data_IF_174088757511
#
_entry.id   IF_174088757511
#
_cell.length_a   1.000
_cell.length_b   1.000
_cell.length_c   1.000
_cell.angle_alpha   90.00
_cell.angle_beta   90.00
_cell.angle_gamma   90.00
#
_symmetry.space_group_name_H-M   'P 1'
#
loop_
_entity.id
_entity.type
_entity.pdbx_description
1 polymer ?
#
# COMPACT_ATOMS: atom_id res chain seq x y z
N UNK A 1 -3.38 -15.19 24.93
CA UNK A 1 -2.80 -14.74 23.67
C UNK A 1 -1.66 -13.75 24.55
N UNK A 2 -0.38 -13.38 23.90
CA UNK A 2 0.47 -11.94 24.61
C UNK A 2 0.74 -11.29 23.41
N UNK A 3 0.51 -10.07 23.78
CA UNK A 3 1.29 -8.50 22.38
C UNK A 3 2.53 -7.93 23.23
N UNK A 4 2.60 -7.71 22.01
CA UNK A 4 4.55 -6.62 22.29
C UNK A 4 4.47 -5.81 21.15
N UNK A 5 4.31 -4.45 21.61
CA UNK A 5 4.59 -3.46 20.92
C UNK A 5 5.95 -2.56 20.62
N UNK A 6 5.67 -1.86 19.01
CA UNK A 6 7.26 -1.44 19.14
C UNK A 6 6.31 0.08 18.27
N UNK A 7 7.21 1.21 18.90
CA UNK A 7 6.78 2.36 18.51
C UNK A 7 6.57 2.65 17.12
N UNK A 8 5.97 2.99 16.25
CA UNK A 8 5.62 2.76 15.40
C UNK A 8 6.94 3.57 13.68
N UNK A 9 7.35 4.25 14.53
CA UNK A 9 9.09 5.36 14.10
C UNK A 9 9.74 4.43 14.15
N UNK A 10 10.06 3.96 15.60
CA UNK A 10 11.42 3.39 15.87
C UNK A 10 11.15 1.89 14.95
N UNK A 11 10.04 0.98 14.29
CA UNK A 11 9.86 -0.01 13.60
C UNK A 11 10.55 0.62 12.11
N UNK A 12 10.23 1.55 11.28
CA UNK A 12 10.77 1.92 10.40
C UNK A 12 12.35 1.98 10.41
N UNK A 13 12.42 2.60 11.34
CA UNK A 13 14.66 2.49 11.60
C UNK A 13 15.05 1.06 12.09
N UNK A 14 14.37 0.35 12.02
CA UNK A 14 14.86 -1.24 11.98
C UNK A 14 14.68 -1.62 13.72
N UNK A 15 14.20 -0.81 15.04
CA UNK A 15 14.47 -1.16 16.07
C UNK A 15 13.25 -2.19 16.19
N UNK A 16 13.51 -3.44 16.76
CA UNK A 16 13.30 -4.32 17.60
C UNK A 16 13.04 -4.39 18.74
N UNK A 17 13.08 -3.28 19.60
CA UNK A 17 12.78 -3.90 20.66
C UNK A 17 11.65 -3.62 21.56
N UNK A 18 10.53 -3.96 22.51
CA UNK A 18 9.41 -4.11 22.47
C UNK A 18 9.25 -3.48 23.89
N UNK A 19 8.23 -3.02 23.85
CA UNK A 19 7.30 -2.98 24.89
C UNK A 19 6.14 -3.82 25.27
N UNK A 20 5.53 -4.03 26.10
CA UNK A 20 4.55 -4.40 26.78
C UNK A 20 3.90 -3.59 27.06
N UNK A 21 2.49 -3.97 27.12
CA UNK A 21 1.28 -3.07 27.06
C UNK A 21 0.59 -1.93 28.12
N UNK A 22 1.81 -2.14 29.49
CA UNK A 22 1.53 -1.20 30.42
C UNK A 22 2.64 -0.23 30.35
N UNK A 23 3.74 -0.40 29.07
CA UNK A 23 4.82 0.69 29.10
C UNK A 23 4.30 1.78 27.65
N UNK A 24 3.13 1.63 27.22
CA UNK A 24 1.97 2.20 26.38
C UNK A 24 2.40 4.10 27.20
N UNK A 25 2.74 4.72 25.88
CA UNK A 25 2.08 5.92 25.76
C UNK A 25 0.90 6.61 25.82
N UNK A 26 0.21 7.49 26.11
CA UNK A 26 -1.00 7.75 25.81
C UNK A 26 -0.77 8.53 24.32
N UNK A 27 -1.39 8.48 23.64
CA UNK A 27 -1.48 9.27 22.36
C UNK A 27 -0.41 8.95 20.99
N UNK A 28 0.67 8.03 21.54
CA UNK A 28 1.97 7.63 20.59
C UNK A 28 0.93 5.82 19.84
N UNK A 29 1.13 5.83 18.96
CA UNK A 29 1.13 4.76 17.67
C UNK A 29 2.19 3.86 18.12
N UNK A 30 2.02 1.93 17.82
CA UNK A 30 2.60 1.12 17.94
C UNK A 30 2.16 -0.05 16.66
N UNK A 31 3.53 -0.34 16.35
CA UNK A 31 3.02 -1.39 15.55
C UNK A 31 2.47 -2.91 17.05
N UNK A 32 1.97 -3.77 16.04
CA UNK A 32 1.58 -4.94 17.27
C UNK A 32 2.23 -6.09 16.99
N UNK A 33 2.77 -6.84 17.38
CA UNK A 33 3.04 -8.24 17.34
C UNK A 33 2.64 -9.16 18.34
N UNK A 34 1.96 -10.39 17.77
CA UNK A 34 1.38 -11.53 18.68
C UNK A 34 2.04 -12.34 19.01
N UNK A 35 2.09 -13.82 19.90
CA UNK A 35 2.52 -14.50 20.50
C UNK A 35 1.04 -15.39 20.38
N UNK A 36 0.59 -16.18 20.34
CA UNK A 36 -0.48 -17.40 20.25
C UNK A 36 0.00 -18.61 20.56
N UNK A 37 -1.20 -19.80 21.75
CA UNK A 37 -0.77 -21.09 21.64
C UNK A 37 -0.92 -21.71 20.74
N UNK A 38 -1.32 -21.29 19.68
CA UNK A 38 -1.72 -21.35 17.82
C UNK A 38 -0.58 -21.69 17.02
N UNK A 39 1.05 -21.27 17.99
CA UNK A 39 1.79 -21.52 17.03
C UNK A 39 2.50 -20.08 16.30
N UNK A 40 1.70 -18.85 16.52
CA UNK A 40 2.40 -17.59 15.82
C UNK A 40 3.44 -17.28 17.34
N UNK A 41 4.60 -16.79 16.60
CA UNK A 41 5.98 -16.11 18.23
C UNK A 41 6.08 -15.25 17.97
N UNK A 42 6.01 -13.87 18.36
CA UNK A 42 6.11 -12.46 18.22
C UNK A 42 6.14 -12.06 16.41
N UNK A 43 4.74 -12.59 16.24
CA UNK A 43 4.35 -12.39 14.87
C UNK A 43 3.63 -11.14 14.39
N UNK A 44 4.44 -10.30 13.67
CA UNK A 44 3.75 -9.03 12.70
C UNK A 44 2.88 -9.16 12.44
N UNK A 45 1.70 -8.36 13.08
CA UNK A 45 0.36 -8.15 12.51
C UNK A 45 -0.35 -7.31 11.50
N UNK A 46 0.69 -6.51 11.71
CA UNK A 46 1.34 -5.10 10.78
C UNK A 46 -0.15 -4.66 10.82
N UNK A 47 -0.28 -3.83 11.87
CA UNK A 47 -1.27 -2.89 12.82
C UNK A 47 -0.19 -2.03 13.16
N UNK A 48 -1.15 -0.35 12.41
CA UNK A 48 -0.91 0.41 13.88
C UNK A 48 -1.86 0.75 14.51
N UNK A 49 -1.39 0.54 15.99
CA UNK A 49 -2.54 0.92 17.11
C UNK A 49 -2.19 2.29 18.04
N UNK A 50 -3.06 2.93 18.16
CA UNK A 50 -2.93 4.56 19.00
C UNK A 50 -3.21 3.75 20.47
N UNK A 51 -2.25 4.14 21.37
CA UNK A 51 -2.59 3.94 23.06
C UNK A 51 -3.87 5.35 23.20
N UNK A 52 -4.64 4.97 23.98
CA UNK A 52 -6.09 5.94 24.60
C UNK A 52 -5.64 5.97 25.85
N UNK A 53 -6.76 6.59 26.75
CA UNK A 53 -6.86 7.00 28.04
C UNK A 53 -6.61 5.19 28.68
N UNK A 54 -6.54 5.37 29.88
CA UNK A 54 -6.54 3.68 30.44
C UNK A 54 -8.08 3.49 31.46
N UNK A 55 -8.57 2.70 30.98
CA UNK A 55 -9.13 1.78 32.12
C UNK A 55 -8.93 1.11 33.34
N UNK A 56 -8.65 1.40 34.66
CA UNK A 56 -7.72 0.79 35.42
C UNK A 56 -6.39 1.06 34.85
N UNK A 57 -5.49 -0.41 35.16
CA UNK A 57 -4.12 -0.27 34.69
C UNK A 57 -3.91 -0.62 33.05
N UNK A 58 -5.29 -0.46 32.05
CA UNK A 58 -4.86 -0.95 31.24
C UNK A 58 -4.82 0.15 29.86
N UNK A 59 -4.16 0.24 29.00
CA UNK A 59 -4.38 1.58 27.84
C UNK A 59 -5.76 1.08 27.18
N UNK A 60 -6.44 1.91 26.48
CA UNK A 60 -7.38 1.80 25.46
C UNK A 60 -6.56 1.83 24.21
N UNK A 61 -6.73 1.07 23.42
CA UNK A 61 -6.45 0.66 21.81
C UNK A 61 -7.37 1.24 20.69
N UNK A 62 -6.92 2.40 19.88
CA UNK A 62 -7.80 2.31 18.67
C UNK A 62 -6.75 2.31 17.94
N UNK A 63 -7.13 1.48 16.65
CA UNK A 63 -6.65 0.80 15.25
C UNK A 63 -6.75 1.78 14.05
N UNK A 64 -5.64 2.50 13.80
CA UNK A 64 -5.55 3.64 13.14
C UNK A 64 -5.37 3.02 11.82
N UNK A 65 -4.07 2.16 11.25
CA UNK A 65 -3.97 2.02 10.29
C UNK A 65 -3.17 0.62 10.26
N UNK A 66 -3.19 -0.04 8.77
CA UNK A 66 -2.01 -0.91 8.56
C UNK A 66 -0.76 -0.56 9.04
N UNK A 67 0.17 -1.28 9.04
CA UNK A 67 1.62 -0.54 8.99
C UNK A 67 2.41 -0.85 7.82
N UNK A 68 1.88 -1.31 7.17
CA UNK A 68 1.46 -1.42 4.97
C UNK A 68 0.64 -1.21 4.14
N UNK A 69 1.10 -0.57 3.52
CA UNK A 69 -0.62 -0.01 2.23
C UNK A 69 -1.24 1.34 2.73
N UNK A 70 0.23 1.75 2.93
CA UNK A 70 0.35 3.47 3.12
C UNK A 70 1.67 3.89 2.39
N UNK A 71 1.53 5.17 1.09
CA UNK A 71 2.71 5.78 1.24
C UNK A 71 2.71 6.80 0.82
N UNK A 72 3.85 7.55 0.85
CA UNK A 72 3.82 9.00 1.08
C UNK A 72 5.42 9.64 0.13
N UNK A 73 5.50 10.00 -0.64
CA UNK A 73 6.25 10.68 -1.58
C UNK A 73 6.81 11.84 -0.82
N UNK A 74 5.48 12.54 -0.91
CA UNK A 74 5.78 13.98 -0.47
C UNK A 74 5.20 15.43 0.63
N UNK A 75 4.58 13.84 1.41
CA UNK A 75 4.05 13.99 2.63
C UNK A 75 2.43 13.98 2.40
N UNK A 76 1.86 13.53 1.57
CA UNK A 76 0.43 12.84 1.09
C UNK A 76 -0.22 11.98 1.87
N UNK A 77 0.34 11.15 2.60
CA UNK A 77 0.05 9.65 2.59
C UNK A 77 -1.19 9.10 2.14
N UNK A 78 -0.63 8.38 0.70
CA UNK A 78 -1.76 7.78 -0.16
C UNK A 78 -1.95 6.76 0.94
N UNK A 79 -3.29 5.59 0.65
CA UNK A 79 -3.59 4.34 1.11
C UNK A 79 -3.93 3.64 -0.42
N UNK A 80 -3.98 2.14 0.08
CA UNK A 80 -4.45 1.37 -0.79
C UNK A 80 -6.12 1.32 -0.91
N UNK A 81 -6.69 1.69 -0.20
CA UNK A 81 -8.12 2.25 0.04
C UNK A 81 -8.13 3.20 -1.02
N UNK A 82 -7.56 4.11 -1.15
CA UNK A 82 -8.16 5.44 -1.61
C UNK A 82 -7.58 5.26 -3.11
N UNK A 83 -6.86 4.33 -3.25
CA UNK A 83 -5.59 3.81 -4.43
C UNK A 83 -6.98 2.67 -5.19
N UNK A 84 -7.42 1.86 -4.76
CA UNK A 84 -8.46 1.09 -4.84
C UNK A 84 -9.71 1.68 -5.20
N UNK A 85 -10.43 2.70 -4.58
CA UNK A 85 -11.59 3.37 -4.78
C UNK A 85 -11.65 4.21 -5.75
N UNK A 86 -10.47 4.64 -6.24
CA UNK A 86 -10.19 5.64 -7.46
C UNK A 86 -10.05 4.76 -8.56
N UNK A 87 -9.36 3.87 -8.77
CA UNK A 87 -9.09 2.97 -9.51
C UNK A 87 -10.98 2.65 -9.91
N UNK A 88 -11.16 1.61 -9.04
CA UNK A 88 -13.07 1.44 -9.32
C UNK A 88 -13.54 2.83 -10.11
N UNK A 89 -13.38 3.61 -9.74
CA UNK A 89 -14.21 4.72 -9.98
C UNK A 89 -14.57 4.87 -11.27
N UNK A 90 -12.87 4.72 -11.61
CA UNK A 90 -12.26 5.12 -12.96
C UNK A 90 -12.21 4.13 -14.20
N UNK A 91 -12.40 2.65 -13.72
CA UNK A 91 -12.61 1.63 -14.02
C UNK A 91 -14.15 1.59 -14.96
N UNK A 92 -15.10 1.99 -14.44
CA UNK A 92 -16.68 2.23 -14.64
C UNK A 92 -16.46 2.85 -15.46
N UNK A 93 -16.05 4.10 -15.12
CA UNK A 93 -15.95 5.24 -16.40
C UNK A 93 -15.78 5.10 -17.18
N UNK A 94 -15.00 4.02 -17.71
CA UNK A 94 -13.78 3.71 -18.78
C UNK A 94 -14.29 2.39 -19.19
N UNK A 95 -15.31 1.64 -19.15
CA UNK A 95 -15.65 0.50 -19.73
C UNK A 95 -14.76 -0.63 -19.29
N UNK A 96 -13.97 -1.14 -18.24
CA UNK A 96 -13.09 -2.07 -17.86
C UNK A 96 -13.29 -2.53 -16.59
N UNK A 97 -12.68 -3.57 -16.19
CA UNK A 97 -12.44 -4.25 -14.65
C UNK A 97 -11.01 -4.79 -14.33
N UNK A 98 -10.40 -4.29 -13.26
CA UNK A 98 -9.00 -4.01 -13.10
C UNK A 98 -9.24 -5.60 -12.31
N UNK A 99 -8.46 -6.48 -12.94
CA UNK A 99 -8.68 -7.65 -12.58
C UNK A 99 -7.30 -8.26 -11.55
N UNK A 100 -6.08 -6.73 -12.23
CA UNK A 100 -5.03 -6.89 -10.83
C UNK A 100 -4.51 -5.15 -11.16
N UNK A 101 -4.21 -5.00 -10.06
CA UNK A 101 -3.74 -3.29 -9.78
C UNK A 101 -2.10 -3.66 -8.71
N UNK A 102 -1.61 -2.69 -8.98
CA UNK A 102 -0.38 -2.49 -7.99
C UNK A 102 -0.18 -1.09 -8.18
N UNK A 103 -0.10 0.06 -7.63
CA UNK A 103 0.58 0.94 -7.29
C UNK A 103 2.07 1.22 -6.78
N UNK A 104 2.82 1.84 -7.34
CA UNK A 104 4.29 2.12 -6.90
C UNK A 104 4.14 3.18 -6.93
N UNK A 105 4.79 3.69 -5.38
CA UNK A 105 5.28 5.16 -5.68
C UNK A 105 6.92 5.23 -5.28
N UNK A 106 7.01 6.02 -6.66
CA UNK A 106 8.27 6.42 -7.61
C UNK A 106 8.56 7.86 -6.80
N UNK A 107 9.46 7.75 -5.97
CA UNK A 107 10.41 8.69 -4.95
C UNK A 107 11.12 9.91 -5.73
N UNK A 108 11.73 8.55 -6.66
CA UNK A 108 12.47 9.46 -7.58
C UNK A 108 12.10 10.25 -9.01
N UNK A 109 11.17 9.65 -9.10
CA UNK A 109 10.24 10.56 -10.25
C UNK A 109 8.90 11.48 -9.54
N UNK A 110 8.91 11.74 -8.09
CA UNK A 110 7.82 12.08 -7.82
C UNK A 110 6.82 11.79 -7.98
N UNK A 111 6.16 10.54 -8.37
CA UNK A 111 4.86 9.87 -8.83
C UNK A 111 4.71 8.72 -8.94
N UNK A 112 3.20 8.45 -8.73
CA UNK A 112 2.81 7.30 -8.87
C UNK A 112 2.56 6.45 -10.09
N UNK A 113 3.41 5.34 -10.20
CA UNK A 113 2.80 4.24 -11.57
C UNK A 113 1.85 3.30 -11.01
N UNK A 114 1.29 3.43 -11.63
CA UNK A 114 -0.46 2.14 -11.10
C UNK A 114 -0.17 1.32 -12.39
N UNK A 115 0.29 -0.02 -12.08
CA UNK A 115 0.09 -0.93 -13.28
C UNK A 115 -1.43 -1.51 -13.33
N UNK A 116 -2.15 -1.70 -14.40
CA UNK A 116 -3.43 -2.61 -14.11
C UNK A 116 -2.97 -3.70 -15.26
N UNK A 117 -3.66 -4.90 -15.18
CA UNK A 117 -4.31 -5.67 -16.27
C UNK A 117 -5.67 -5.88 -15.51
N UNK A 118 -6.90 -5.84 -16.67
CA UNK A 118 -7.59 -5.67 -17.48
C UNK A 118 -8.13 -6.43 -18.41
N UNK A 119 -9.40 -6.96 -18.79
CA UNK A 119 -9.85 -7.42 -20.08
C UNK A 119 -9.01 -7.22 -21.28
N UNK A 120 -8.77 -7.96 -22.20
CA UNK A 120 -8.09 -7.51 -23.06
C UNK A 120 -9.03 -6.83 -24.71
N UNK A 121 -10.10 -7.45 -24.64
CA UNK A 121 -10.89 -7.08 -26.01
C UNK A 121 -12.05 -5.81 -25.62
N UNK A 122 -11.42 -4.62 -23.96
CA UNK A 122 -11.61 -3.41 -24.70
C UNK A 122 -10.91 -2.09 -25.03
N UNK A 123 -11.18 -1.63 -25.70
CA UNK A 123 -10.11 -0.24 -25.69
C UNK A 123 -9.80 0.69 -25.14
N UNK A 124 -8.41 0.40 -25.32
CA UNK A 124 -7.71 1.10 -23.79
C UNK A 124 -7.59 2.26 -24.23
N UNK A 125 -8.37 3.90 -23.37
CA UNK A 125 -7.73 5.29 -23.20
C UNK A 125 -7.12 4.87 -21.81
N UNK A 126 -6.02 5.69 -22.20
CA UNK A 126 -5.18 6.71 -20.97
C UNK A 126 -6.19 6.75 -19.83
N UNK A 127 -6.39 6.08 -18.79
CA UNK A 127 -7.05 6.82 -17.42
C UNK A 127 -5.95 7.43 -16.52
N UNK A 128 -5.29 8.31 -17.22
CA UNK A 128 -3.86 8.61 -15.94
C UNK A 128 -4.44 9.85 -14.98
N UNK A 129 -5.10 10.91 -16.08
CA UNK A 129 -6.09 12.21 -16.14
C UNK A 129 -7.38 11.88 -15.17
N UNK A 130 -7.57 10.81 -15.04
CA UNK A 130 -8.87 10.07 -14.47
C UNK A 130 -8.80 9.74 -13.24
N UNK A 131 -7.60 8.78 -12.75
CA UNK A 131 -7.16 8.62 -11.69
C UNK A 131 -6.64 9.89 -10.84
N UNK A 132 -5.18 10.68 -11.23
CA UNK A 132 -5.29 11.88 -11.05
C UNK A 132 -5.92 12.38 -10.12
N UNK A 133 -7.45 13.09 -10.69
CA UNK A 133 -8.70 13.71 -10.57
C UNK A 133 -8.86 13.03 -9.21
N UNK A 134 -9.26 11.40 -9.57
CA UNK A 134 -10.16 10.57 -8.48
C UNK A 134 -9.11 10.96 -7.26
N UNK A 135 -7.78 10.50 -6.96
CA UNK A 135 -7.30 10.63 -6.05
C UNK A 135 -6.98 11.74 -5.12
N UNK A 136 -7.40 13.06 -5.98
CA UNK A 136 -7.32 14.43 -5.46
C UNK A 136 -8.54 14.36 -4.78
N UNK A 137 -9.31 13.69 -5.61
CA UNK A 137 -10.82 14.10 -4.58
C UNK A 137 -11.06 13.34 -3.07
N UNK A 138 -9.90 12.15 -3.16
CA UNK A 138 -10.21 11.46 -1.96
C UNK A 138 -8.76 11.71 -1.02
N UNK A 139 -7.87 12.40 -1.76
CA UNK A 139 -7.18 13.21 -0.64
C UNK A 139 -6.38 14.48 -0.73
N UNK A 140 -6.77 15.38 0.08
CA UNK A 140 -6.44 16.42 0.02
C UNK A 140 -5.45 16.52 0.04
N UNK A 141 -4.85 16.39 0.86
CA UNK A 141 -2.76 16.30 0.51
C UNK A 141 -2.18 16.18 -0.65
N UNK A 142 -2.87 14.66 -1.38
CA UNK A 142 -2.22 14.68 -2.59
C UNK A 142 -2.59 15.62 -3.80
N UNK A 143 -3.99 16.20 -3.41
CA UNK A 143 -4.53 16.97 -4.57
C UNK A 143 -3.57 18.60 -4.20
N UNK A 144 -3.29 18.64 -2.38
CA UNK A 144 -2.50 19.83 -2.43
C UNK A 144 -0.96 19.54 -3.12
N UNK A 145 -0.21 18.68 -3.27
CA UNK A 145 0.78 18.03 -3.77
C UNK A 145 1.05 18.14 -5.04
N UNK A 146 -0.05 17.68 -5.63
CA UNK A 146 -0.51 17.94 -6.95
C UNK A 146 -0.56 19.47 -7.69
N UNK A 147 -1.19 19.86 -7.25
CA UNK A 147 -1.49 21.47 -7.62
C UNK A 147 -0.17 22.46 -7.01
N UNK A 148 0.34 22.24 -5.80
CA UNK A 148 1.82 22.95 -5.84
C UNK A 148 3.33 22.31 -6.55
N UNK A 149 3.07 21.44 -7.43
CA UNK A 149 3.77 20.52 -8.44
C UNK A 149 4.80 19.80 -7.46
N UNK A 150 4.79 19.53 -6.33
CA UNK A 150 5.54 18.90 -5.72
C UNK A 150 5.53 17.03 -5.73
N UNK A 151 4.06 16.72 -6.29
CA UNK A 151 3.77 15.45 -6.86
C UNK A 151 3.63 15.39 -8.06
N UNK A 152 4.19 14.72 -8.69
CA UNK A 152 3.74 14.97 -11.18
C UNK A 152 2.68 13.61 -10.91
N UNK A 153 2.02 14.22 -11.88
CA UNK A 153 0.89 13.49 -12.41
C UNK A 153 1.43 11.93 -12.40
N UNK A 154 0.12 11.32 -12.09
CA UNK A 154 0.29 10.03 -11.94
C UNK A 154 0.49 8.92 -13.46
N UNK A 155 1.11 8.12 -13.30
CA UNK A 155 0.56 7.03 -15.09
C UNK A 155 0.01 5.87 -14.58
N UNK A 156 -0.72 5.55 -15.35
CA UNK A 156 -1.40 3.74 -15.51
C UNK A 156 -0.88 3.03 -16.70
N UNK A 157 -0.47 2.18 -16.20
CA UNK A 157 0.08 1.41 -17.24
C UNK A 157 -0.47 0.11 -17.48
N UNK A 158 -1.09 -0.29 -19.00
CA UNK A 158 -2.10 -1.81 -18.67
C UNK A 158 -0.91 -2.40 -19.11
N UNK A 159 -1.04 -3.32 -18.35
CA UNK A 159 -0.48 -5.01 -18.30
C UNK A 159 -0.89 -5.65 -19.09
N UNK A 160 -0.20 -6.60 -20.05
CA UNK A 160 -0.81 -8.00 -20.88
C UNK A 160 -1.27 -9.55 -19.90
N UNK A 161 -2.37 -9.71 -19.99
CA UNK A 161 -2.55 -11.13 -19.52
C UNK A 161 -1.52 -11.94 -18.92
N UNK A 162 -1.59 -12.05 -18.00
CA UNK A 162 -0.85 -13.27 -17.09
C UNK A 162 0.50 -12.29 -16.40
N UNK A 163 0.41 -11.27 -16.41
CA UNK A 163 1.56 -10.50 -15.48
C UNK A 163 1.12 -10.08 -13.86
N UNK A 164 -0.44 -10.15 -13.89
CA UNK A 164 -0.33 -11.06 -12.31
C UNK A 164 -0.46 -12.46 -11.78
N UNK A 165 -0.11 -12.92 -12.57
CA UNK A 165 0.38 -14.59 -12.44
C UNK A 165 1.55 -14.36 -12.15
N UNK A 166 2.50 -13.79 -13.11
CA UNK A 166 3.86 -13.71 -12.94
C UNK A 166 4.69 -13.04 -11.89
N UNK A 167 3.88 -12.06 -11.09
CA UNK A 167 4.05 -11.50 -10.05
C UNK A 167 3.51 -11.91 -8.80
N UNK A 168 2.79 -13.32 -8.74
CA UNK A 168 2.48 -13.54 -7.61
C UNK A 168 3.43 -15.00 -7.48
N UNK A 169 3.82 -15.56 -8.54
CA UNK A 169 5.05 -16.59 -8.84
C UNK A 169 6.35 -16.07 -8.16
N UNK A 170 6.78 -14.68 -8.26
CA UNK A 170 7.90 -13.68 -7.86
C UNK A 170 8.00 -13.59 -6.79
N UNK A 171 6.45 -13.48 -5.99
CA UNK A 171 6.35 -13.01 -4.49
C UNK A 171 6.90 -14.75 -3.78
N UNK A 172 6.13 -15.55 -4.05
CA UNK A 172 6.27 -17.51 -3.86
C UNK A 172 7.52 -17.46 -3.45
N UNK A 173 8.31 -17.30 -4.80
CA UNK A 173 9.43 -17.39 -5.18
C UNK A 173 10.38 -16.90 -3.86
N UNK A 174 10.13 -15.69 -3.38
CA UNK A 174 10.81 -15.19 -2.70
C UNK A 174 10.54 -15.02 -1.20
N UNK A 175 9.45 -16.42 -0.90
CA UNK A 175 9.69 -16.81 0.50
C UNK A 175 8.42 -16.28 0.95
N UNK A 176 7.06 -15.72 0.08
CA UNK A 176 6.31 -15.29 0.28
C UNK A 176 5.12 -16.91 0.44
N UNK A 177 4.52 -17.64 1.98
CA UNK A 177 3.97 -18.43 1.68
C UNK A 177 2.72 -18.26 0.84
N UNK A 178 2.25 -19.22 -0.06
CA UNK A 178 1.02 -19.24 -1.20
C UNK A 178 -0.08 -19.08 -0.34
N UNK A 179 -0.93 -19.72 0.64
CA UNK A 179 -1.65 -19.81 1.04
C UNK A 179 -2.57 -18.77 2.07
N UNK A 180 -1.56 -17.70 1.83
CA UNK A 180 -1.25 -16.64 2.46
C UNK A 180 -1.32 -15.01 1.85
N UNK A 181 -0.84 -15.24 0.21
CA UNK A 181 -0.53 -14.37 -0.47
C UNK A 181 -1.32 -13.13 -0.15
N UNK A 182 -1.84 -11.93 0.36
CA UNK A 182 -2.05 -11.00 -0.19
C UNK A 182 -1.09 -9.86 -0.80
N UNK A 183 -1.52 -9.72 -2.17
CA UNK A 183 -1.10 -8.55 -2.60
C UNK A 183 -1.09 -7.22 -2.29
N UNK A 184 -0.33 -6.61 -1.73
CA UNK A 184 -0.07 -5.48 -1.65
C UNK A 184 -0.75 -4.21 -2.83
N UNK A 185 -1.48 -3.87 -2.91
CA UNK A 185 -2.07 -2.97 -3.97
C UNK A 185 -1.01 -1.52 -4.00
N UNK A 186 -0.33 -1.14 -2.58
CA UNK A 186 0.23 -0.25 -2.83
C UNK A 186 1.53 -0.37 -2.44
N UNK A 187 2.76 -0.17 -2.89
CA UNK A 187 4.20 -0.22 -2.26
C UNK A 187 5.18 1.12 -2.45
N UNK A 188 6.52 1.25 -2.04
CA UNK A 188 7.32 1.87 -2.79
C UNK A 188 7.83 1.40 -3.78
N UNK A 189 7.97 1.62 -4.65
CA UNK A 189 8.71 1.84 -6.12
C UNK A 189 10.00 0.47 -5.92
N UNK A 190 11.11 1.38 -4.53
CA UNK A 190 12.17 1.13 -4.12
C UNK A 190 12.26 -0.80 -3.71
N UNK A 191 10.91 -0.86 -3.45
CA UNK A 191 11.07 -2.23 -2.11
C UNK A 191 9.87 -3.42 -3.29
N UNK A 192 9.92 -3.02 -4.68
CA UNK A 192 9.47 -3.37 -5.81
C UNK A 192 10.50 -4.14 -6.45
N UNK A 193 10.71 -5.58 -6.34
CA UNK A 193 12.21 -6.23 -7.22
C UNK A 193 11.70 -6.58 -8.37
N UNK A 194 10.16 -6.88 -8.89
CA UNK A 194 9.38 -6.83 -9.96
C UNK A 194 9.53 -5.99 -11.32
N UNK A 195 9.75 -6.78 -11.94
CA UNK A 195 10.08 -6.13 -13.02
C UNK A 195 8.55 -6.61 -14.63
N UNK A 196 8.11 -5.23 -14.21
CA UNK A 196 6.56 -4.99 -14.96
C UNK A 196 6.99 -4.99 -16.62
N UNK A 197 8.07 -4.19 -16.86
CA UNK A 197 8.50 -3.91 -18.15
C UNK A 197 8.29 -4.63 -19.18
N UNK A 198 8.07 -6.32 -19.17
CA UNK A 198 8.05 -7.07 -20.37
C UNK A 198 6.83 -7.22 -20.48
N UNK A 199 5.66 -6.77 -19.58
CA UNK A 199 4.17 -7.22 -19.12
C UNK A 199 3.34 -6.04 -19.66
N UNK A 200 4.05 -4.72 -20.07
CA UNK A 200 3.16 -3.39 -20.64
C UNK A 200 2.83 -3.25 -21.51
N UNK A 201 1.65 -2.98 -21.97
CA UNK A 201 1.07 -2.81 -23.47
C UNK A 201 1.50 -1.51 -23.79
N UNK A 202 2.31 -1.63 -24.93
CA UNK A 202 2.05 -0.06 -26.04
C UNK A 202 3.28 0.49 -25.60
N UNK A 203 3.86 1.40 -26.17
CA UNK A 203 4.79 2.06 -26.51
C UNK A 203 5.61 2.65 -25.37
N UNK A 204 4.96 2.55 -24.13
CA UNK A 204 4.98 2.96 -22.48
C UNK A 204 6.11 1.82 -21.81
N UNK A 205 6.80 0.68 -22.49
CA UNK A 205 7.71 -0.06 -21.92
C UNK A 205 8.96 0.59 -21.65
N UNK A 206 9.10 2.29 -21.84
CA UNK A 206 10.60 2.51 -21.52
C UNK A 206 10.27 4.26 -21.19
N UNK A 207 9.28 4.64 -20.77
CA UNK A 207 8.80 5.93 -19.88
C UNK A 207 9.39 5.57 -18.34
#
# INVERSE_FOLDING_TARGET
MFFEFVPAEAWDDGVRDTLLLHELVEGEEYQVLATTSAGLLRYWINDIVRAGPRIGATPTLSFVRKGRGVTSITGEKLTEAQVAAALQAVAGEFGWTAHFHLALADEAAAAYRVHVESETDVAWRDPSAALDAALSRLNLEYASKRSSGRLRAPRVLRLQPGAAAAYRRWCVSRGQRDAQFKVLSLQRAQDCGFDFTPYVVGDDARA
#
